data_IF_270319518912
#
_entry.id   IF_270319518912
#
_cell.length_a   1.000
_cell.length_b   1.000
_cell.length_c   1.000
_cell.angle_alpha   90.00
_cell.angle_beta   90.00
_cell.angle_gamma   90.00
#
_symmetry.space_group_name_H-M   'P 1'
#
loop_
_entity.id
_entity.type
_entity.pdbx_description
1 polymer ?
#
# COMPACT_ATOMS: atom_id res chain seq x y z
N UNK A 1 -5.49 18.22 -17.74
CA UNK A 1 -4.62 18.87 -16.19
C UNK A 1 -4.71 18.01 -15.06
N UNK A 2 -6.48 17.94 -14.63
CA UNK A 2 -7.13 17.90 -13.44
C UNK A 2 -7.07 16.18 -13.48
N UNK A 3 -7.52 15.08 -14.25
CA UNK A 3 -7.11 14.24 -15.01
C UNK A 3 -5.91 13.16 -14.79
N UNK A 4 -4.69 14.35 -15.00
CA UNK A 4 -3.40 13.79 -15.32
C UNK A 4 -2.83 13.63 -13.78
N UNK A 5 -3.07 14.92 -12.97
CA UNK A 5 -2.63 14.95 -11.35
C UNK A 5 -3.59 13.98 -10.54
N UNK A 6 -4.77 13.41 -11.17
CA UNK A 6 -5.47 12.64 -10.42
C UNK A 6 -5.34 11.21 -10.46
N UNK A 7 -4.36 10.91 -11.79
CA UNK A 7 -3.90 9.30 -11.83
C UNK A 7 -2.56 9.90 -11.55
N UNK A 8 -1.92 10.64 -11.25
CA UNK A 8 -0.50 10.61 -10.39
C UNK A 8 -0.83 10.18 -8.97
N UNK A 9 -1.75 11.35 -8.40
CA UNK A 9 -2.52 10.89 -6.89
C UNK A 9 -2.93 9.97 -6.61
N UNK A 10 -3.30 8.66 -7.38
CA UNK A 10 -4.08 7.50 -7.76
C UNK A 10 -2.45 6.32 -7.75
N UNK A 11 -1.64 6.27 -8.47
CA UNK A 11 -0.51 5.89 -8.36
C UNK A 11 0.51 6.03 -7.36
N UNK A 12 0.69 7.62 -6.66
CA UNK A 12 1.03 7.37 -5.20
C UNK A 12 0.54 6.47 -4.32
N UNK A 13 -0.97 6.76 -4.02
CA UNK A 13 -1.74 5.76 -3.20
C UNK A 13 -1.46 4.70 -3.66
N UNK A 14 -1.61 3.76 -4.33
CA UNK A 14 -1.45 2.57 -4.94
C UNK A 14 0.12 2.24 -4.35
N UNK A 15 1.44 3.06 -4.99
CA UNK A 15 2.73 2.67 -4.45
C UNK A 15 2.86 2.67 -2.56
N UNK A 16 1.90 3.45 -2.04
CA UNK A 16 1.67 3.31 -0.38
C UNK A 16 1.28 2.79 -0.07
N UNK A 17 0.21 1.70 -1.01
CA UNK A 17 -0.83 0.98 0.22
C UNK A 17 0.30 -0.07 1.07
N UNK A 18 -0.29 -0.55 2.18
CA UNK A 18 0.38 -1.13 3.05
C UNK A 18 0.85 -2.73 3.10
N UNK A 19 0.96 -3.14 1.65
CA UNK A 19 0.52 -4.72 1.22
C UNK A 19 1.67 -4.57 0.10
N UNK A 20 2.79 -6.30 0.44
CA UNK A 20 3.31 -6.60 -0.31
C UNK A 20 4.70 -6.24 -0.78
N UNK A 21 5.29 -6.39 -1.70
CA UNK A 21 6.61 -5.34 -1.88
C UNK A 21 6.44 -4.02 -2.55
N UNK A 22 5.45 -3.51 -1.89
CA UNK A 22 5.12 -1.66 -2.52
C UNK A 22 5.69 -1.07 -1.35
N UNK A 23 5.93 0.23 -2.05
CA UNK A 23 7.04 1.04 -1.33
C UNK A 23 6.05 1.00 0.30
N UNK A 24 4.61 1.16 0.34
CA UNK A 24 3.89 1.34 1.51
C UNK A 24 3.82 0.28 2.58
N UNK A 25 4.40 -1.02 2.10
CA UNK A 25 4.76 -2.02 2.39
C UNK A 25 5.94 -2.28 3.34
N UNK A 26 7.10 -1.90 2.63
CA UNK A 26 8.31 -1.21 2.92
C UNK A 26 8.41 -0.35 4.08
N UNK A 27 7.59 0.67 4.31
CA UNK A 27 7.69 1.52 4.89
C UNK A 27 7.26 1.24 6.34
N UNK A 28 5.99 0.21 6.17
CA UNK A 28 5.64 -0.50 7.26
C UNK A 28 5.96 -0.97 8.00
N UNK A 29 6.90 -2.12 6.80
CA UNK A 29 7.76 -3.46 7.27
C UNK A 29 8.81 -2.03 8.32
N UNK A 30 9.29 -1.26 7.93
CA UNK A 30 10.70 -0.72 8.33
C UNK A 30 10.10 -0.39 9.86
N UNK A 31 8.79 0.83 9.75
CA UNK A 31 7.98 1.07 11.28
C UNK A 31 7.63 0.19 12.36
N UNK A 32 6.65 -1.08 12.08
CA UNK A 32 5.99 -1.62 12.50
C UNK A 32 6.54 -3.44 12.49
N UNK A 33 7.19 -3.45 12.23
CA UNK A 33 8.31 -4.96 11.93
C UNK A 33 7.33 -5.81 10.70
N UNK A 34 8.24 -6.76 11.27
CA UNK A 34 7.73 -8.22 9.66
C UNK A 34 6.47 -8.71 10.16
N UNK A 35 6.14 -8.80 11.73
CA UNK A 35 4.49 -9.35 11.82
C UNK A 35 3.35 -8.71 11.27
N UNK A 36 3.48 -7.40 11.78
CA UNK A 36 2.64 -6.82 10.99
C UNK A 36 2.51 -6.26 9.37
N UNK A 37 3.46 -5.95 9.17
CA UNK A 37 3.75 -6.44 7.70
C UNK A 37 2.97 -7.82 6.98
N UNK A 38 3.18 -8.75 7.73
CA UNK A 38 2.90 -10.06 7.03
C UNK A 38 1.23 -10.23 7.36
N UNK A 39 0.90 -9.42 8.59
CA UNK A 39 -0.65 -9.64 8.84
C UNK A 39 -1.52 -8.20 7.84
N UNK A 40 -0.78 -7.39 7.59
CA UNK A 40 -1.79 -6.55 6.64
C UNK A 40 -1.81 -6.55 5.16
N UNK A 41 -0.43 -7.27 4.82
CA UNK A 41 -0.69 -8.09 3.38
C UNK A 41 -1.23 -9.27 3.31
N UNK A 42 -1.75 -9.98 4.29
CA UNK A 42 -2.68 -10.62 4.04
C UNK A 42 -4.13 -10.46 4.27
N UNK A 43 -4.52 -9.56 5.34
CA UNK A 43 -5.77 -8.64 5.41
C UNK A 43 -5.85 -7.90 3.51
N UNK A 44 -5.11 -7.27 3.60
CA UNK A 44 -5.41 -6.53 2.36
C UNK A 44 -5.19 -7.73 1.12
N UNK A 45 -4.71 -8.68 1.08
CA UNK A 45 -5.59 -10.11 -0.58
C UNK A 45 -6.58 -10.19 0.00
N UNK A 46 -7.22 -10.72 1.73
CA UNK A 46 -8.22 -11.58 1.82
C UNK A 46 -9.31 -10.42 1.72
N UNK A 47 -9.27 -8.75 1.74
CA UNK A 47 -10.35 -8.16 1.55
C UNK A 47 -10.51 -7.51 -0.18
N UNK A 48 -9.40 -7.82 -0.80
CA UNK A 48 -9.20 -8.07 -2.02
C UNK A 48 -10.03 -8.79 -2.69
N UNK A 49 -9.81 -10.71 -1.79
CA UNK A 49 -11.00 -11.68 -2.57
C UNK A 49 -12.50 -11.13 -2.14
N UNK A 50 -12.05 -10.66 -1.24
CA UNK A 50 -13.70 -10.69 -0.46
C UNK A 50 -14.44 -9.36 -1.56
N UNK A 51 -13.77 -8.78 -1.86
CA UNK A 51 -14.46 -7.70 -2.37
C UNK A 51 -14.49 -8.27 -4.02
N UNK A 52 -13.71 -9.02 -4.36
CA UNK A 52 -13.80 -9.52 -5.91
C UNK A 52 -15.07 -10.64 -5.86
N UNK A 53 -16.02 -11.01 -5.15
CA UNK A 53 -17.03 -11.60 -5.04
C UNK A 53 -18.20 -10.69 -5.31
N UNK A 54 -17.83 -9.01 -4.70
CA UNK A 54 -18.66 -8.42 -4.75
C UNK A 54 -18.69 -7.61 -6.28
N UNK A 55 -17.67 -7.13 -6.73
CA UNK A 55 -17.07 -6.19 -8.02
C UNK A 55 -16.09 -7.10 -8.65
N UNK A 56 -16.42 -8.14 -9.67
CA UNK A 56 -15.34 -8.80 -10.74
C UNK A 56 -14.04 -7.63 -10.62
N UNK A 57 -13.72 -7.30 -11.06
CA UNK A 57 -12.32 -6.27 -11.64
C UNK A 57 -11.53 -6.39 -9.98
N UNK A 58 -12.07 -6.34 -8.68
CA UNK A 58 -11.38 -7.09 -7.95
C UNK A 58 -10.63 -7.84 -7.95
N UNK A 59 -11.14 -8.92 -8.41
CA UNK A 59 -10.13 -10.35 -9.15
C UNK A 59 -8.82 -9.99 -9.17
N UNK A 60 -8.45 -8.69 -10.18
CA UNK A 60 -7.21 -8.45 -10.80
C UNK A 60 -6.45 -7.70 -9.47
N UNK A 61 -6.97 -6.62 -8.69
CA UNK A 61 -6.62 -6.63 -7.56
C UNK A 61 -6.02 -7.82 -6.98
N UNK A 62 -6.60 -8.57 -6.58
CA UNK A 62 -6.23 -10.01 -5.81
C UNK A 62 -4.96 -10.63 -6.28
N UNK A 63 -5.03 -10.97 -7.25
CA UNK A 63 -3.94 -11.35 -8.47
C UNK A 63 -2.55 -10.85 -8.37
N UNK A 64 -2.58 -9.51 -8.58
CA UNK A 64 -1.62 -8.54 -8.75
C UNK A 64 -1.13 -8.67 -7.19
N UNK A 65 -1.70 -8.50 -6.40
CA UNK A 65 -1.40 -8.54 -4.48
C UNK A 65 -0.71 -9.47 -4.32
N UNK A 66 -1.34 -10.74 -4.89
CA UNK A 66 -0.78 -12.39 -4.51
C UNK A 66 0.53 -12.53 -5.44
N UNK A 67 0.71 -11.84 -6.86
CA UNK A 67 2.37 -12.21 -7.46
C UNK A 67 3.44 -10.89 -6.63
N UNK A 68 2.81 -9.76 -6.02
CA UNK A 68 3.88 -8.47 -5.25
C UNK A 68 3.64 -9.22 -4.08
N UNK A 69 3.48 -10.19 -3.26
CA UNK A 69 3.40 -10.66 -2.12
C UNK A 69 4.84 -11.55 -1.51
N UNK A 70 5.70 -11.53 -2.50
CA UNK A 70 7.37 -12.16 -2.67
C UNK A 70 8.08 -11.26 -2.31
N UNK A 71 8.56 -11.59 -0.67
CA UNK A 71 10.00 -10.08 0.19
C UNK A 71 11.20 -11.18 -0.50
N UNK A 72 11.48 -9.76 -1.13
CA UNK A 72 13.01 -10.62 -0.86
C UNK A 72 13.87 -9.76 0.37
N UNK A 73 14.12 -10.66 1.13
CA UNK A 73 14.23 -10.99 2.73
C UNK A 73 16.02 -9.95 3.10
N UNK A 74 16.03 -8.26 2.55
CA UNK A 74 17.07 -7.83 3.04
C UNK A 74 16.56 -7.34 4.44
N UNK A 75 17.16 -8.57 5.87
CA UNK A 75 17.65 -8.34 6.62
C UNK A 75 18.36 -7.28 7.19
N UNK A 76 18.42 -5.86 6.96
CA UNK A 76 18.54 -4.70 7.91
C UNK A 76 17.80 -4.73 9.18
N UNK A 77 18.68 -4.97 9.82
CA UNK A 77 18.40 -5.06 11.85
C UNK A 77 18.51 -3.59 12.31
N UNK A 78 19.21 -2.50 11.25
CA UNK A 78 19.53 -1.31 11.65
C UNK A 78 18.16 -0.15 12.40
N UNK A 79 18.33 0.43 13.48
CA UNK A 79 17.27 0.95 14.16
C UNK A 79 17.37 2.20 12.93
N UNK A 80 16.10 2.68 12.67
CA UNK A 80 15.90 3.63 11.83
C UNK A 80 16.02 4.97 12.49
N UNK A 81 16.87 5.82 11.79
CA UNK A 81 17.43 7.09 12.50
C UNK A 81 16.09 8.26 12.61
N UNK A 82 15.49 8.94 13.08
CA UNK A 82 14.44 10.16 13.52
C UNK A 82 14.11 10.38 11.99
N UNK A 83 15.42 11.00 11.54
CA UNK A 83 14.93 11.30 9.97
C UNK A 83 13.97 10.51 9.42
N UNK A 84 14.64 9.06 9.33
CA UNK A 84 13.51 8.38 8.25
C UNK A 84 12.60 7.97 8.62
N UNK A 85 12.24 7.72 10.28
CA UNK A 85 11.07 7.52 10.96
C UNK A 85 10.07 8.93 10.57
N UNK A 86 10.50 9.42 10.19
CA UNK A 86 9.56 11.08 10.36
C UNK A 86 9.04 10.98 8.79
N UNK A 87 9.79 10.58 7.75
CA UNK A 87 9.87 10.74 6.53
C UNK A 87 8.65 9.21 6.35
N UNK A 88 9.17 8.25 6.97
CA UNK A 88 7.85 7.41 7.06
C UNK A 88 6.65 6.99 6.99
N UNK A 89 6.50 8.20 8.39
CA UNK A 89 5.35 8.78 8.95
C UNK A 89 4.84 9.47 8.14
N UNK A 90 5.58 10.83 7.37
CA UNK A 90 4.74 11.14 6.23
C UNK A 90 4.26 10.74 5.38
N UNK A 91 4.83 9.83 4.47
CA UNK A 91 4.60 9.28 3.49
C UNK A 91 3.12 8.00 3.94
N UNK A 92 2.83 7.60 5.18
CA UNK A 92 1.67 7.18 5.72
C UNK A 92 0.53 8.35 5.32
N UNK A 93 1.16 8.86 5.82
CA UNK A 93 0.00 10.06 6.12
C UNK A 93 0.11 10.69 4.71
N UNK A 94 0.41 11.12 3.55
CA UNK A 94 0.09 11.11 2.25
C UNK A 94 -0.33 10.10 1.74
N UNK A 95 -0.70 8.95 1.68
CA UNK A 95 -1.46 7.55 1.18
C UNK A 95 -2.34 8.21 2.08
N UNK A 96 -2.85 8.32 3.10
CA UNK A 96 -4.53 8.16 3.55
C UNK A 96 -5.17 10.11 2.63
N UNK A 97 -4.19 10.65 2.73
CA UNK A 97 -4.77 11.73 1.80
C UNK A 97 -4.83 11.66 0.30
N UNK A 98 -4.27 10.75 -0.31
CA UNK A 98 -4.28 10.37 -1.91
C UNK A 98 -5.50 9.26 -1.67
N UNK A 99 -5.39 8.67 -0.83
CA UNK A 99 -6.73 7.74 -1.01
C UNK A 99 -7.95 8.57 -1.14
N UNK A 100 -7.78 9.48 -0.18
CA UNK A 100 -9.23 10.03 0.52
C UNK A 100 -9.51 11.17 -0.82
N UNK A 101 -8.50 11.38 -1.68
CA UNK A 101 -8.59 12.63 -3.22
C UNK A 101 -9.11 11.81 -4.17
N UNK A 102 -9.29 10.60 -4.09
CA UNK A 102 -9.92 9.67 -4.98
C UNK A 102 -11.02 10.16 -5.10
N UNK A 103 -11.90 10.66 -6.45
CA UNK A 103 -12.98 11.16 -6.63
C UNK A 103 -14.49 9.76 -6.14
N UNK A 104 -14.97 9.79 -5.88
CA UNK A 104 -16.13 9.19 -5.83
C UNK A 104 -17.16 9.72 -6.01
N UNK A 105 -17.00 10.44 -7.23
CA UNK A 105 -18.13 10.64 -8.44
C UNK A 105 -17.54 10.55 -10.22
N UNK A 106 -17.78 9.52 -10.08
CA UNK A 106 -17.96 9.41 -11.71
C UNK A 106 -19.61 9.24 -11.88
N UNK A 107 -20.21 10.25 -12.27
CA UNK A 107 -21.58 10.29 -13.02
C UNK A 107 -21.35 10.16 -14.25
#
# INVERSE_FOLDING_TARGET
MAIAAWGGLLATAMNLLPAGQLDGGHILYALAGPRVHRFTTRAFALLLVVFGFLYWPWWVGAVVVFLVRRHALIYDQSPLGTRRTTVGIAALLLFFVSIAIVPLEMK
#
